data_IF_252381419150
#
_entry.id   IF_252381419150
#
_cell.length_a   1.000
_cell.length_b   1.000
_cell.length_c   1.000
_cell.angle_alpha   90.00
_cell.angle_beta   90.00
_cell.angle_gamma   90.00
#
_symmetry.space_group_name_H-M   'P 1'
#
loop_
_entity.id
_entity.type
_entity.pdbx_description
1 polymer ?
#
# COMPACT_ATOMS: atom_id res chain seq x y z
N UNK A 1 22.60 5.66 -31.17
CA UNK A 1 21.93 5.92 -29.59
C UNK A 1 23.21 6.65 -29.12
N UNK A 2 22.92 7.59 -28.07
CA UNK A 2 24.09 7.65 -27.45
C UNK A 2 23.85 7.54 -26.30
N UNK A 3 24.73 7.00 -25.19
CA UNK A 3 24.32 6.92 -23.53
C UNK A 3 23.98 8.52 -22.88
N UNK A 4 22.46 7.54 -22.41
CA UNK A 4 22.11 8.55 -21.36
C UNK A 4 22.32 8.11 -19.90
N UNK A 5 22.01 9.49 -19.01
CA UNK A 5 22.07 9.19 -17.64
C UNK A 5 21.15 9.91 -17.50
N UNK A 6 20.33 9.79 -15.67
CA UNK A 6 19.65 10.23 -15.29
C UNK A 6 20.27 10.60 -13.67
N UNK A 7 20.31 11.62 -12.67
CA UNK A 7 20.88 11.71 -11.83
C UNK A 7 19.37 11.86 -10.72
N UNK A 8 18.67 10.90 -9.72
CA UNK A 8 17.80 10.85 -8.82
C UNK A 8 18.87 11.64 -7.64
N UNK A 9 18.57 12.03 -7.02
CA UNK A 9 18.75 12.86 -5.68
C UNK A 9 18.22 12.45 -4.86
N UNK A 10 19.34 11.57 -3.35
CA UNK A 10 18.61 11.06 -2.71
C UNK A 10 18.18 11.77 -1.79
N UNK A 11 17.11 11.33 -0.66
CA UNK A 11 16.17 12.15 0.44
C UNK A 11 17.60 12.36 1.69
N UNK A 12 17.29 13.23 2.65
CA UNK A 12 18.14 13.19 3.67
C UNK A 12 17.74 12.22 4.79
N UNK A 13 16.46 12.16 4.84
CA UNK A 13 16.44 11.16 6.11
C UNK A 13 17.27 9.16 6.18
N UNK A 14 17.20 8.94 4.84
CA UNK A 14 17.23 7.76 4.78
C UNK A 14 18.81 7.01 4.75
N UNK A 15 20.14 7.93 4.44
CA UNK A 15 21.35 7.48 4.56
C UNK A 15 22.39 8.54 5.37
N UNK A 16 22.90 8.39 6.25
CA UNK A 16 23.70 9.35 7.35
C UNK A 16 24.42 9.95 6.60
N UNK A 17 24.85 10.15 4.77
CA UNK A 17 25.02 11.15 3.82
C UNK A 17 24.83 11.97 2.66
N UNK A 18 24.95 13.40 3.97
CA UNK A 18 24.10 14.28 2.99
C UNK A 18 24.90 14.03 1.72
N UNK A 19 23.41 14.45 0.45
CA UNK A 19 24.48 14.78 -1.22
C UNK A 19 24.42 13.90 -2.19
N UNK A 20 24.49 12.76 -1.66
CA UNK A 20 24.29 11.72 -2.21
C UNK A 20 23.33 11.35 -3.55
N UNK A 21 24.07 11.18 -4.69
CA UNK A 21 23.11 11.39 -5.51
C UNK A 21 23.08 9.85 -7.16
N UNK A 22 21.85 9.34 -6.85
CA UNK A 22 21.89 7.90 -7.75
C UNK A 22 21.60 8.10 -9.33
N UNK A 23 22.73 7.79 -10.00
CA UNK A 23 22.78 7.68 -11.57
C UNK A 23 22.56 6.80 -11.92
N UNK A 24 21.26 6.67 -12.75
CA UNK A 24 20.62 5.88 -13.96
C UNK A 24 21.23 5.85 -14.85
N UNK A 25 22.13 4.80 -15.44
CA UNK A 25 22.45 5.18 -16.72
C UNK A 25 21.95 3.92 -17.67
N UNK A 26 21.72 4.18 -19.05
CA UNK A 26 21.22 3.45 -20.21
C UNK A 26 22.27 3.73 -21.26
N UNK A 27 22.65 2.58 -22.11
CA UNK A 27 23.62 2.67 -23.04
C UNK A 27 23.65 1.71 -23.98
N UNK A 28 23.65 1.76 -25.34
CA UNK A 28 23.44 0.68 -26.59
C UNK A 28 24.22 -0.43 -25.82
N UNK A 29 23.82 -1.85 -26.63
CA UNK A 29 24.53 -2.77 -26.20
C UNK A 29 23.72 -3.97 -27.03
N UNK A 30 24.59 -4.41 -28.22
CA UNK A 30 24.01 -5.02 -29.03
C UNK A 30 23.81 -6.39 -28.32
N UNK A 31 24.66 -6.86 -27.47
CA UNK A 31 24.79 -8.41 -27.17
C UNK A 31 23.28 -8.66 -25.94
N UNK A 32 22.71 -7.49 -25.84
CA UNK A 32 21.68 -7.31 -24.66
C UNK A 32 20.47 -7.99 -25.70
N UNK A 33 19.40 -8.94 -25.32
CA UNK A 33 18.23 -9.29 -26.26
C UNK A 33 17.44 -7.66 -26.40
N UNK A 34 17.34 -7.04 -25.50
CA UNK A 34 16.47 -5.48 -25.62
C UNK A 34 17.65 -4.52 -26.19
N UNK A 35 18.89 -4.90 -27.31
CA UNK A 35 19.55 -3.73 -27.57
C UNK A 35 20.24 -2.97 -26.77
N UNK A 36 19.64 -2.79 -25.56
CA UNK A 36 20.39 -1.78 -24.22
C UNK A 36 20.61 -2.38 -22.99
N UNK A 37 21.63 -1.95 -22.60
CA UNK A 37 22.07 -2.08 -20.80
C UNK A 37 21.99 -0.88 -19.93
N UNK A 38 21.18 -1.32 -18.80
CA UNK A 38 20.98 -0.25 -18.12
C UNK A 38 22.13 -0.58 -16.14
N UNK A 39 22.76 0.66 -16.23
CA UNK A 39 23.56 0.34 -14.78
C UNK A 39 23.08 1.43 -13.66
N UNK A 40 23.52 1.33 -12.22
CA UNK A 40 23.35 2.03 -11.21
C UNK A 40 24.60 2.65 -11.00
N UNK A 41 24.84 3.78 -10.39
CA UNK A 41 26.34 4.38 -9.66
C UNK A 41 25.58 5.27 -8.64
N UNK A 42 26.07 5.21 -7.29
CA UNK A 42 26.27 6.26 -6.02
C UNK A 42 27.78 6.81 -6.52
N UNK A 43 27.29 8.06 -6.53
CA UNK A 43 28.86 9.08 -6.32
C UNK A 43 29.72 8.32 -7.55
N UNK A 44 29.47 7.95 -8.44
CA UNK A 44 30.35 7.37 -9.82
C UNK A 44 30.65 6.16 -8.89
N UNK A 45 30.38 5.64 -8.10
CA UNK A 45 30.32 4.05 -7.66
C UNK A 45 29.98 3.30 -8.07
N UNK A 46 30.05 2.33 -8.91
CA UNK A 46 28.92 0.89 -9.64
C UNK A 46 28.02 0.58 -8.18
N UNK A 47 26.82 0.02 -8.81
CA UNK A 47 25.53 -0.78 -7.99
C UNK A 47 25.04 0.68 -7.52
N UNK A 48 24.21 0.29 -6.20
CA UNK A 48 23.50 0.80 -5.47
C UNK A 48 23.74 0.41 -4.02
N UNK A 49 24.94 0.51 -3.78
CA UNK A 49 25.98 -0.32 -2.21
C UNK A 49 24.35 -1.30 -1.45
N UNK A 50 24.03 -1.93 -1.67
CA UNK A 50 22.65 -2.70 -1.23
C UNK A 50 21.68 -1.89 -1.30
N UNK A 51 21.38 -0.79 -1.95
CA UNK A 51 20.12 -0.31 -1.55
C UNK A 51 19.26 -1.07 -2.33
N UNK A 52 17.91 -1.25 -2.25
CA UNK A 52 17.13 -2.04 -3.26
C UNK A 52 16.51 -0.77 -4.20
N UNK A 53 16.25 -0.73 -5.64
CA UNK A 53 15.64 -0.38 -6.45
C UNK A 53 14.16 0.39 -5.66
N UNK A 54 13.73 -0.11 -5.32
CA UNK A 54 12.29 0.15 -4.64
C UNK A 54 12.43 1.48 -3.59
N UNK A 55 13.68 1.74 -2.89
CA UNK A 55 14.30 2.72 -1.97
C UNK A 55 14.40 3.66 -2.75
N UNK A 56 14.39 3.82 -4.04
CA UNK A 56 14.98 5.01 -4.84
C UNK A 56 13.74 6.36 -4.89
N UNK A 57 14.45 7.27 -4.67
CA UNK A 57 12.86 8.57 -4.82
C UNK A 57 12.46 8.35 -6.44
N UNK A 58 11.42 8.80 -6.68
CA UNK A 58 11.18 9.11 -8.04
C UNK A 58 12.15 9.99 -8.63
N UNK A 59 12.42 9.77 -10.25
CA UNK A 59 12.92 10.46 -10.80
C UNK A 59 12.26 12.14 -11.04
N UNK A 60 13.39 12.73 -10.87
CA UNK A 60 12.61 14.60 -11.00
C UNK A 60 11.87 14.80 -9.94
N UNK A 61 11.60 14.53 -8.50
CA UNK A 61 10.90 14.17 -7.27
C UNK A 61 11.58 16.16 -6.42
N UNK A 62 12.82 16.32 -6.90
CA UNK A 62 12.98 17.03 -6.08
C UNK A 62 12.81 18.56 -7.13
N UNK A 63 11.91 18.58 -8.46
CA UNK A 63 11.44 19.56 -8.89
C UNK A 63 10.22 19.79 -8.68
N UNK A 64 9.50 18.57 -7.84
CA UNK A 64 7.98 19.21 -7.46
C UNK A 64 8.04 20.57 -6.55
N UNK A 65 6.86 21.17 -7.05
CA UNK A 65 6.59 22.29 -6.32
C UNK A 65 5.17 22.27 -5.21
N UNK A 66 4.99 22.76 -4.08
CA UNK A 66 4.25 22.75 -3.16
C UNK A 66 3.10 23.29 -3.83
N UNK A 67 2.88 23.87 -4.34
CA UNK A 67 1.68 24.94 -5.12
C UNK A 67 1.19 23.64 -6.33
N UNK A 68 2.00 22.92 -6.76
CA UNK A 68 1.80 22.23 -8.41
C UNK A 68 0.23 21.09 -8.18
N UNK A 69 -0.51 21.44 -8.67
CA UNK A 69 -1.81 21.00 -8.75
C UNK A 69 -1.81 19.65 -9.15
N UNK A 70 -1.15 19.19 -9.92
CA UNK A 70 -1.08 17.67 -10.67
C UNK A 70 -0.04 17.38 -10.78
N UNK A 71 0.36 16.04 -11.59
CA UNK A 71 1.71 15.16 -11.71
C UNK A 71 1.34 14.23 -12.69
N UNK A 72 2.28 14.07 -13.70
CA UNK A 72 2.36 12.93 -14.48
C UNK A 72 3.51 11.66 -13.72
N UNK A 73 3.10 10.71 -14.02
CA UNK A 73 3.73 9.43 -13.07
C UNK A 73 4.53 8.92 -14.03
N UNK A 74 5.66 8.52 -15.28
CA UNK A 74 5.93 7.78 -15.81
C UNK A 74 6.71 6.58 -15.21
N UNK A 75 6.48 5.39 -16.09
CA UNK A 75 7.43 4.07 -15.77
C UNK A 75 8.88 4.41 -15.82
N UNK A 76 9.24 5.28 -16.59
CA UNK A 76 10.82 5.31 -16.18
C UNK A 76 11.14 6.83 -16.55
N UNK A 77 12.08 6.79 -16.66
CA UNK A 77 12.97 8.96 -16.67
C UNK A 77 12.99 9.22 -17.75
N UNK A 78 13.28 8.66 -19.24
CA UNK A 78 13.38 9.23 -20.29
C UNK A 78 11.84 9.74 -20.68
N UNK A 79 10.71 9.16 -20.43
CA UNK A 79 9.27 9.34 -20.55
C UNK A 79 8.93 10.82 -19.57
N UNK A 80 9.05 10.78 -18.44
CA UNK A 80 9.49 11.57 -17.35
C UNK A 80 10.56 13.17 -18.15
N UNK A 81 10.89 12.92 -18.43
CA UNK A 81 11.76 13.63 -19.18
C UNK A 81 11.00 14.32 -20.70
N UNK A 82 10.06 13.26 -21.26
CA UNK A 82 9.93 14.07 -22.58
C UNK A 82 8.41 15.06 -22.04
N UNK A 83 7.98 14.27 -20.50
CA UNK A 83 6.54 15.04 -20.47
C UNK A 83 7.61 16.75 -19.64
N UNK A 84 8.00 16.52 -18.88
CA UNK A 84 8.90 17.88 -18.22
C UNK A 84 9.28 18.97 -19.52
N UNK A 85 10.13 18.11 -20.70
CA UNK A 85 10.20 18.95 -21.82
C UNK A 85 8.93 19.87 -22.26
N UNK A 86 7.75 19.39 -22.25
CA UNK A 86 6.53 20.21 -22.52
C UNK A 86 6.06 21.14 -21.43
N UNK A 87 6.93 21.48 -20.53
CA UNK A 87 6.92 22.33 -19.24
C UNK A 87 5.40 22.24 -18.31
N UNK A 88 5.40 20.13 -17.91
CA UNK A 88 4.43 19.61 -17.54
C UNK A 88 4.82 19.24 -16.62
N UNK A 89 4.31 18.91 -15.14
CA UNK A 89 4.78 18.46 -13.83
C UNK A 89 4.75 16.86 -13.97
N UNK A 90 6.34 16.39 -13.74
CA UNK A 90 6.31 14.65 -13.94
C UNK A 90 7.56 14.51 -13.32
N UNK A 91 6.86 12.90 -13.16
CA UNK A 91 8.38 12.12 -12.14
C UNK A 91 8.26 10.61 -12.93
N UNK A 92 9.30 10.40 -12.94
CA UNK A 92 9.48 8.87 -13.40
C UNK A 92 9.89 7.60 -12.69
N UNK A 93 9.28 6.69 -12.28
CA UNK A 93 9.99 5.25 -11.46
C UNK A 93 11.39 5.32 -11.96
N UNK A 94 12.10 4.82 -10.94
CA UNK A 94 13.16 4.18 -11.12
C UNK A 94 13.45 2.75 -10.77
N UNK A 95 12.56 1.83 -10.68
CA UNK A 95 12.39 0.31 -9.98
C UNK A 95 12.63 -0.25 -11.42
N UNK A 96 12.18 0.23 -12.58
CA UNK A 96 12.20 -0.70 -13.74
C UNK A 96 10.70 -1.74 -14.26
N UNK A 97 10.61 -1.94 -14.97
CA UNK A 97 9.18 -2.70 -15.34
C UNK A 97 9.00 -4.47 -14.92
N UNK A 98 9.67 -4.99 -14.28
CA UNK A 98 9.31 -6.72 -13.71
C UNK A 98 8.36 -5.96 -12.31
N UNK A 99 7.03 -6.27 -13.30
CA UNK A 99 5.99 -6.08 -12.71
C UNK A 99 5.37 -6.19 -10.94
N UNK A 100 6.17 -6.21 -10.09
CA UNK A 100 6.34 -6.36 -8.71
C UNK A 100 7.13 -5.36 -7.91
N UNK A 101 7.91 -4.78 -8.75
CA UNK A 101 8.48 -3.73 -8.25
C UNK A 101 8.12 -1.86 -8.42
N UNK A 102 7.37 -1.63 -7.44
CA UNK A 102 6.56 -0.17 -7.19
C UNK A 102 7.91 0.31 -6.12
N UNK A 103 7.74 1.81 -6.31
CA UNK A 103 8.21 2.81 -5.24
C UNK A 103 8.23 2.81 -3.71
N UNK A 104 8.66 3.12 -3.08
CA UNK A 104 8.32 2.33 -1.92
C UNK A 104 7.30 3.75 -1.51
N UNK A 105 6.54 3.60 -0.10
CA UNK A 105 5.20 4.69 0.15
C UNK A 105 6.45 5.78 0.34
N UNK A 106 7.25 5.79 0.94
CA UNK A 106 7.86 7.40 1.06
C UNK A 106 8.11 8.18 -0.73
N UNK A 107 8.69 7.65 -1.48
CA UNK A 107 8.48 7.84 -2.79
C UNK A 107 7.49 8.13 -3.21
N UNK A 108 6.23 7.52 -3.04
CA UNK A 108 4.98 8.05 -3.81
C UNK A 108 4.65 8.89 -2.78
N UNK A 109 4.14 9.23 -1.40
CA UNK A 109 4.11 10.46 -0.69
C UNK A 109 4.19 11.60 -1.26
N UNK A 110 5.44 12.06 -2.33
CA UNK A 110 5.25 13.17 -2.92
C UNK A 110 4.68 13.64 -3.79
N UNK A 111 4.20 12.77 -4.60
CA UNK A 111 3.09 13.14 -5.25
C UNK A 111 1.37 13.56 -4.26
N UNK A 112 1.25 13.18 -3.51
CA UNK A 112 -0.24 13.14 -2.56
C UNK A 112 -0.52 14.77 -2.43
N UNK A 113 -1.87 15.10 -1.98
CA UNK A 113 -2.29 16.18 -2.69
C UNK A 113 -2.67 16.90 -3.64
N UNK A 114 -2.29 15.76 -4.75
CA UNK A 114 -2.39 16.80 -6.50
C UNK A 114 -3.24 15.26 -7.02
N UNK A 115 -3.75 15.97 -8.36
CA UNK A 115 -4.36 15.07 -9.56
C UNK A 115 -3.41 14.64 -10.11
N UNK A 116 -3.16 12.90 -9.44
CA UNK A 116 -1.86 12.16 -10.19
C UNK A 116 -2.52 11.61 -11.87
N UNK A 117 -1.88 11.77 -12.80
CA UNK A 117 -1.89 11.08 -13.77
C UNK A 117 -0.99 10.13 -14.16
N UNK A 118 -1.62 8.73 -14.32
CA UNK A 118 -0.34 7.67 -14.93
C UNK A 118 -0.76 7.38 -16.52
N UNK A 119 0.61 7.29 -16.19
CA UNK A 119 1.60 6.83 -18.21
C UNK A 119 1.93 6.04 -18.76
N UNK A 120 1.49 4.74 -18.46
CA UNK A 120 1.78 3.03 -18.96
C UNK A 120 2.46 3.55 -20.23
N UNK A 121 3.85 2.68 -19.97
CA UNK A 121 3.98 2.20 -21.69
C UNK A 121 2.89 1.13 -22.34
N UNK A 122 2.91 1.49 -23.57
CA UNK A 122 1.81 0.55 -24.10
C UNK A 122 2.68 -1.28 -23.88
N UNK A 123 2.41 -1.96 -23.26
CA UNK A 123 2.62 -3.37 -22.66
C UNK A 123 1.78 -3.76 -21.23
N UNK A 124 1.63 -5.03 -21.25
CA UNK A 124 1.52 -5.24 -20.51
C UNK A 124 2.11 -5.49 -18.63
N UNK A 125 2.98 -5.48 -19.08
CA UNK A 125 4.13 -5.10 -17.92
C UNK A 125 3.49 -3.70 -17.60
N UNK A 126 3.56 -2.60 -18.01
CA UNK A 126 3.84 -1.44 -17.80
C UNK A 126 2.03 -0.85 -17.60
N UNK A 127 1.29 -1.51 -18.04
CA UNK A 127 -0.16 -1.32 -17.52
C UNK A 127 -0.17 -1.86 -15.94
N UNK A 128 0.24 -3.28 -15.51
CA UNK A 128 0.00 -3.97 -14.47
C UNK A 128 1.32 -2.77 -13.24
N UNK A 129 2.16 -2.38 -13.60
CA UNK A 129 3.30 -1.59 -13.36
C UNK A 129 2.22 -0.26 -12.72
N UNK A 130 1.76 0.28 -13.54
CA UNK A 130 0.67 1.87 -13.26
C UNK A 130 -0.39 1.05 -11.94
N UNK A 131 -0.95 0.06 -12.75
CA UNK A 131 -2.13 -0.74 -11.70
C UNK A 131 -1.68 -0.56 -10.04
N UNK A 132 -0.40 -1.58 -9.82
CA UNK A 132 -0.07 -1.20 -8.73
C UNK A 132 0.50 -0.20 -8.13
N UNK A 133 0.73 1.12 -8.34
CA UNK A 133 0.93 2.17 -8.03
C UNK A 133 -0.14 2.98 -8.04
N UNK A 134 -1.17 2.73 -8.38
CA UNK A 134 -2.69 3.22 -8.49
C UNK A 134 -3.19 2.85 -7.48
N UNK A 135 -3.31 1.78 -6.91
CA UNK A 135 -3.67 0.61 -5.50
C UNK A 135 -2.71 1.64 -4.65
N UNK A 136 -1.72 1.81 -4.58
CA UNK A 136 -0.89 1.88 -3.45
C UNK A 136 -0.57 3.41 -2.89
N UNK A 137 -1.19 4.18 -4.30
CA UNK A 137 -1.58 5.82 -3.80
C UNK A 137 -2.65 5.81 -3.25
N UNK A 138 -3.81 5.13 -3.56
CA UNK A 138 -5.26 4.97 -3.32
C UNK A 138 -4.99 5.01 -1.68
N UNK A 139 -4.40 3.44 -1.13
CA UNK A 139 -3.68 3.37 -0.09
C UNK A 139 -3.27 4.22 1.08
N UNK A 140 -2.35 5.38 0.27
CA UNK A 140 -1.76 6.25 0.65
C UNK A 140 -2.93 8.07 0.51
N UNK A 141 -3.88 7.68 0.37
CA UNK A 141 -4.48 8.54 0.42
C UNK A 141 -4.74 9.71 -0.41
N UNK A 142 -4.04 9.20 -1.72
CA UNK A 142 -4.45 10.16 -2.90
C UNK A 142 -5.92 10.05 -3.21
N UNK A 143 -6.59 11.19 -3.84
CA UNK A 143 -7.72 11.31 -3.69
C UNK A 143 -8.26 11.49 -5.38
N UNK A 144 -7.39 11.45 -6.13
CA UNK A 144 -7.96 11.78 -7.81
C UNK A 144 -6.47 11.48 -8.61
N UNK A 145 -6.78 9.81 -9.32
CA UNK A 145 -5.81 9.16 -10.11
C UNK A 145 -5.94 8.85 -11.01
N UNK A 146 -6.02 9.19 -12.07
CA UNK A 146 -6.31 8.75 -13.57
C UNK A 146 -5.49 8.45 -14.56
N UNK A 147 -5.90 7.50 -15.23
CA UNK A 147 -5.08 6.71 -16.39
C UNK A 147 -4.92 7.54 -17.64
N UNK A 148 -3.67 7.66 -18.32
CA UNK A 148 -3.39 8.44 -19.64
C UNK A 148 -3.47 7.47 -20.45
N UNK A 149 -4.62 7.54 -21.29
CA UNK A 149 -5.58 6.48 -22.18
C UNK A 149 -5.26 7.01 -23.83
N UNK A 150 -3.50 6.30 -24.28
CA UNK A 150 -3.26 6.85 -25.19
C UNK A 150 -3.22 5.54 -26.39
N UNK A 151 -4.39 5.20 -26.93
CA UNK A 151 -4.83 4.38 -27.53
C UNK A 151 -3.93 4.01 -29.19
N UNK A 152 -3.50 5.09 -29.49
CA UNK A 152 -2.90 4.89 -30.90
C UNK A 152 -0.92 5.10 -30.40
N UNK A 153 -1.01 4.05 -29.34
CA UNK A 153 0.46 4.13 -28.40
C UNK A 153 1.02 3.39 -29.52
N UNK A 154 2.38 3.50 -30.07
CA UNK A 154 2.97 1.92 -30.59
C UNK A 154 3.00 1.17 -29.39
N UNK A 155 3.85 -0.45 -29.51
CA UNK A 155 3.83 -1.50 -29.03
C UNK A 155 4.98 -1.25 -27.98
N UNK A 156 4.81 -1.13 -26.53
CA UNK A 156 5.91 -0.84 -25.32
C UNK A 156 6.39 1.20 -25.50
N UNK A 157 5.58 1.96 -26.45
CA UNK A 157 5.23 3.39 -26.77
C UNK A 157 5.05 3.58 -25.35
N UNK A 158 6.25 4.76 -24.87
CA UNK A 158 5.54 5.48 -23.37
C UNK A 158 5.28 6.98 -24.02
N UNK A 159 5.16 8.66 -22.87
CA UNK A 159 5.18 9.19 -23.28
C UNK A 159 6.45 9.81 -24.39
N UNK A 160 7.81 9.69 -23.92
CA UNK A 160 8.21 9.55 -24.76
C UNK A 160 8.56 9.48 -26.63
N UNK A 161 7.48 8.67 -27.08
CA UNK A 161 7.13 8.55 -28.00
C UNK A 161 6.00 9.34 -28.84
N UNK A 162 4.85 10.12 -27.41
CA UNK A 162 4.37 10.52 -28.10
C UNK A 162 4.51 12.27 -29.02
N UNK A 163 4.02 11.76 -30.10
CA UNK A 163 4.64 12.52 -31.66
C UNK A 163 4.05 13.73 -31.41
N UNK A 164 2.68 14.34 -30.51
CA UNK A 164 2.02 15.36 -30.58
C UNK A 164 2.49 16.34 -30.28
N UNK A 165 1.88 17.92 -30.72
CA UNK A 165 1.98 18.52 -29.69
C UNK A 165 1.72 19.20 -28.80
N UNK A 166 1.75 20.50 -28.02
CA UNK A 166 1.51 20.69 -26.86
C UNK A 166 -0.55 20.65 -26.78
N UNK A 167 -0.44 20.99 -27.88
CA UNK A 167 -2.04 21.10 -27.47
C UNK A 167 -2.76 19.51 -27.70
N UNK A 168 -2.60 18.58 -28.33
CA UNK A 168 -2.56 17.07 -28.02
C UNK A 168 -2.17 16.83 -27.06
N UNK A 169 -0.87 16.78 -26.28
CA UNK A 169 -0.29 17.00 -25.24
C UNK A 169 -1.20 16.48 -24.20
N UNK A 170 -2.32 18.79 -24.19
CA UNK A 170 -3.03 18.52 -23.07
C UNK A 170 -4.62 17.83 -23.61
N UNK A 171 -5.10 17.93 -24.51
CA UNK A 171 -6.05 16.60 -24.95
C UNK A 171 -5.80 15.48 -24.28
N UNK A 172 -5.03 14.75 -24.64
CA UNK A 172 -4.27 13.71 -24.32
C UNK A 172 -4.47 13.36 -22.66
N UNK A 173 -4.22 14.83 -21.62
CA UNK A 173 -4.13 14.50 -20.34
C UNK A 173 -5.33 14.84 -19.57
N UNK A 174 -6.35 15.58 -20.44
CA UNK A 174 -7.99 16.17 -20.21
C UNK A 174 -9.07 15.12 -20.34
N UNK A 175 -8.31 13.54 -21.50
CA UNK A 175 -9.57 12.94 -21.38
C UNK A 175 -8.45 11.50 -20.70
N UNK A 176 -8.25 11.79 -19.92
CA UNK A 176 -7.69 10.37 -18.92
C UNK A 176 -8.73 10.31 -17.95
N UNK A 177 -8.54 9.55 -18.18
CA UNK A 177 -9.94 8.24 -17.31
C UNK A 177 -9.58 8.04 -15.52
N UNK A 178 -10.57 8.94 -14.79
CA UNK A 178 -10.77 8.31 -13.68
C UNK A 178 -10.67 6.85 -13.31
N UNK A 179 -9.65 6.86 -12.67
CA UNK A 179 -9.71 5.54 -11.52
C UNK A 179 -10.47 5.32 -10.83
N UNK A 180 -11.31 4.23 -10.50
CA UNK A 180 -12.28 3.86 -9.07
C UNK A 180 -11.16 3.52 -8.46
N UNK A 181 -10.89 3.92 -7.63
CA UNK A 181 -10.51 3.36 -6.22
C UNK A 181 -10.64 2.01 -6.03
N UNK A 182 -10.14 0.87 -6.13
CA UNK A 182 -10.34 -0.23 -6.16
C UNK A 182 -11.56 -0.70 -5.19
N UNK A 183 -13.05 -0.88 -5.40
CA UNK A 183 -14.05 -1.69 -4.63
C UNK A 183 -13.52 -2.75 -4.20
N UNK A 184 -12.85 -2.64 -3.34
CA UNK A 184 -12.77 -3.96 -2.12
C UNK A 184 -13.14 -3.14 -0.78
N UNK A 185 -14.13 -3.68 -0.41
CA UNK A 185 -14.70 -3.58 1.05
C UNK A 185 -13.18 -3.84 2.42
N UNK A 186 -12.44 -3.27 2.04
CA UNK A 186 -11.45 -2.72 2.74
C UNK A 186 -11.67 -1.32 3.24
N UNK A 187 -12.76 -1.28 4.29
CA UNK A 187 -13.24 -0.23 5.33
C UNK A 187 -12.12 0.65 5.16
N UNK A 188 -12.13 2.32 4.74
CA UNK A 188 -12.09 3.84 5.08
C UNK A 188 -10.50 3.46 5.86
N UNK A 189 -9.63 3.60 5.70
CA UNK A 189 -8.60 3.48 7.03
C UNK A 189 -8.58 5.00 6.57
N UNK A 190 -9.84 5.85 8.23
CA UNK A 190 -9.78 7.38 7.62
C UNK A 190 -9.00 7.75 9.03
N UNK A 191 -7.97 8.19 8.47
CA UNK A 191 -7.06 8.58 9.14
C UNK A 191 -6.95 10.41 9.08
N UNK A 192 -8.66 10.39 9.70
CA UNK A 192 -9.31 11.50 10.09
C UNK A 192 -10.65 11.30 10.71
N UNK A 193 -10.60 12.05 11.54
CA UNK A 193 -12.26 12.17 12.43
C UNK A 193 -13.18 12.94 11.56
N UNK A 194 -14.30 12.79 10.73
CA UNK A 194 -15.18 13.40 9.90
C UNK A 194 -16.17 14.04 11.03
N UNK A 195 -16.38 15.48 11.47
CA UNK A 195 -17.61 16.00 12.21
C UNK A 195 -18.95 15.80 10.97
N UNK A 196 -20.16 14.69 11.62
CA UNK A 196 -21.38 14.79 11.24
C UNK A 196 -22.37 15.73 11.25
N UNK A 197 -23.25 16.28 11.14
CA UNK A 197 -23.91 17.42 11.39
C UNK A 197 -24.85 16.21 12.51
N UNK A 198 -25.55 16.74 13.85
CA UNK A 198 -26.61 16.06 14.30
C UNK A 198 -28.14 15.52 13.85
N UNK A 199 -28.15 16.66 12.72
CA UNK A 199 -29.54 16.26 11.72
C UNK A 199 -29.10 15.38 10.63
N UNK A 200 -28.30 15.36 10.00
CA UNK A 200 -27.67 14.30 9.16
C UNK A 200 -27.74 12.94 9.95
N UNK A 201 -26.81 13.07 11.11
CA UNK A 201 -26.99 11.98 12.15
C UNK A 201 -28.07 11.27 12.54
N UNK A 202 -28.93 12.16 12.74
CA UNK A 202 -30.15 11.65 13.43
C UNK A 202 -30.90 10.74 12.20
N UNK A 203 -31.05 11.08 10.71
CA UNK A 203 -31.54 10.55 9.56
C UNK A 203 -31.37 9.55 8.99
N UNK A 204 -30.01 9.02 9.53
CA UNK A 204 -29.59 7.41 9.32
C UNK A 204 -30.23 7.09 8.96
N UNK A 205 -30.65 5.73 8.57
CA UNK A 205 -31.57 4.58 8.67
C UNK A 205 -30.58 3.71 9.64
N UNK A 206 -31.60 3.04 10.40
CA UNK A 206 -30.51 1.78 11.40
C UNK A 206 -30.01 1.16 10.58
N UNK A 207 -29.04 0.89 10.62
CA UNK A 207 -28.02 -0.14 10.19
C UNK A 207 -28.60 -1.84 10.86
N UNK A 208 -28.27 -3.09 10.05
CA UNK A 208 -28.57 -4.44 10.52
C UNK A 208 -27.74 -4.43 12.13
N UNK A 209 -27.64 -4.89 12.67
CA UNK A 209 -26.76 -5.26 13.90
C UNK A 209 -26.23 -6.39 13.64
N UNK A 210 -25.23 -6.59 12.81
CA UNK A 210 -24.24 -7.84 13.00
C UNK A 210 -23.50 -8.20 14.08
N UNK A 211 -23.92 -9.65 14.46
CA UNK A 211 -23.47 -10.09 15.46
C UNK A 211 -21.77 -10.94 15.33
N UNK A 212 -20.79 -10.72 15.85
CA UNK A 212 -19.68 -11.44 15.70
C UNK A 212 -19.93 -12.73 16.52
N UNK A 213 -20.62 -12.69 17.57
CA UNK A 213 -21.10 -13.77 18.16
C UNK A 213 -22.36 -12.86 18.89
N UNK A 214 -23.60 -14.20 18.74
CA UNK A 214 -25.26 -14.19 18.90
C UNK A 214 -25.25 -13.35 20.10
N UNK A 215 -25.50 -12.36 19.85
CA UNK A 215 -25.74 -11.28 21.21
C UNK A 215 -25.07 -10.82 22.35
N UNK A 216 -23.50 -11.08 21.78
CA UNK A 216 -22.50 -10.95 22.48
C UNK A 216 -21.66 -9.78 22.09
N UNK A 217 -21.40 -9.92 20.91
CA UNK A 217 -20.26 -8.99 20.39
C UNK A 217 -20.64 -8.71 18.62
N UNK A 218 -21.17 -7.44 19.02
CA UNK A 218 -21.71 -6.64 17.44
C UNK A 218 -20.05 -6.21 17.24
N UNK A 219 -20.56 -6.20 15.79
CA UNK A 219 -19.53 -5.60 14.85
C UNK A 219 -19.49 -4.49 14.66
N UNK A 220 -18.10 -3.95 14.52
CA UNK A 220 -17.49 -2.62 14.79
C UNK A 220 -17.12 -2.05 15.89
N UNK A 221 -17.60 -2.67 17.07
CA UNK A 221 -17.77 -2.41 18.51
C UNK A 221 -16.03 -3.05 18.86
N UNK A 222 -16.07 -2.25 19.85
CA UNK A 222 -14.82 -2.60 21.35
C UNK A 222 -15.37 -3.21 22.49
N UNK A 223 -15.46 -4.78 22.58
CA UNK A 223 -15.68 -5.99 23.67
C UNK A 223 -14.70 -5.86 24.60
N UNK A 224 -15.07 -5.93 25.83
CA UNK A 224 -13.83 -5.76 26.89
C UNK A 224 -14.00 -7.23 27.86
N UNK A 225 -13.63 -8.33 28.57
CA UNK A 225 -13.58 -9.49 29.43
C UNK A 225 -13.00 -8.82 30.57
N UNK A 226 -13.50 -8.43 31.65
CA UNK A 226 -12.85 -8.60 32.88
C UNK A 226 -13.40 -9.80 34.23
N UNK A 227 -12.03 -10.37 34.19
CA UNK A 227 -12.42 -11.20 35.46
C UNK A 227 -11.38 -10.88 36.44
N UNK A 228 -11.14 -11.82 37.73
CA UNK A 228 -10.21 -11.75 38.67
C UNK A 228 -9.37 -12.74 37.85
N UNK A 229 -8.06 -12.72 38.50
CA UNK A 229 -6.89 -13.12 38.39
C UNK A 229 -6.95 -14.77 38.28
N UNK A 230 -6.48 -15.31 37.01
CA UNK A 230 -6.26 -17.05 37.11
C UNK A 230 -8.15 -17.70 37.00
N UNK A 231 -9.28 -17.20 36.85
CA UNK A 231 -10.66 -17.79 36.64
C UNK A 231 -10.86 -17.86 35.48
N UNK A 232 -9.96 -17.51 34.46
CA UNK A 232 -9.97 -18.45 33.14
C UNK A 232 -10.36 -17.10 32.02
N UNK A 233 -9.98 -16.02 32.18
CA UNK A 233 -10.85 -15.11 31.02
C UNK A 233 -9.62 -15.34 30.00
N UNK A 234 -7.79 -15.88 30.00
CA UNK A 234 -7.64 -15.99 29.06
C UNK A 234 -7.64 -17.18 28.56
N UNK A 235 -8.45 -18.24 28.86
CA UNK A 235 -9.16 -20.12 28.62
C UNK A 235 -9.92 -19.25 27.80
N UNK A 236 -11.04 -18.60 28.35
CA UNK A 236 -12.56 -18.07 27.40
C UNK A 236 -11.82 -17.28 26.31
N UNK A 237 -10.67 -16.15 26.34
CA UNK A 237 -10.63 -15.74 25.36
C UNK A 237 -10.30 -16.30 23.81
N UNK A 238 -9.23 -17.86 24.27
CA UNK A 238 -8.45 -18.48 23.65
C UNK A 238 -9.35 -19.56 22.83
N UNK A 239 -10.86 -20.08 23.59
CA UNK A 239 -11.82 -20.88 23.45
C UNK A 239 -12.71 -19.89 22.04
N UNK A 240 -12.91 -18.91 22.51
CA UNK A 240 -13.66 -17.91 21.96
C UNK A 240 -12.71 -17.79 20.34
N UNK A 241 -11.33 -17.60 20.16
CA UNK A 241 -10.56 -17.25 19.19
C UNK A 241 -10.86 -18.42 18.31
N UNK A 242 -10.95 -19.67 18.65
CA UNK A 242 -11.07 -20.92 17.94
C UNK A 242 -12.43 -20.84 17.64
N UNK A 243 -13.10 -21.01 18.28
CA UNK A 243 -14.57 -20.78 18.01
C UNK A 243 -14.93 -19.82 16.96
N UNK A 244 -14.79 -18.98 16.56
CA UNK A 244 -14.78 -17.83 15.89
C UNK A 244 -14.26 -18.39 14.58
N UNK A 245 -12.44 -18.75 14.43
CA UNK A 245 -11.75 -18.81 13.10
C UNK A 245 -12.85 -20.46 12.62
N UNK A 246 -13.17 -20.87 13.36
CA UNK A 246 -13.72 -22.65 12.87
C UNK A 246 -15.18 -22.31 12.56
N UNK A 247 -15.98 -21.19 12.79
CA UNK A 247 -17.26 -20.84 12.52
C UNK A 247 -17.89 -21.75 13.58
N UNK A 248 -17.76 -22.46 14.92
CA UNK A 248 -18.28 -23.29 15.36
C UNK A 248 -18.98 -22.34 16.98
N UNK A 249 -20.06 -22.49 17.09
CA UNK A 249 -20.74 -22.61 18.51
C UNK A 249 -19.78 -22.17 19.24
N UNK A 250 -19.82 -20.89 20.80
CA UNK A 250 -19.48 -20.48 21.31
C UNK A 250 -20.59 -20.45 22.73
N UNK A 251 -20.10 -21.50 23.79
CA UNK A 251 -21.23 -21.26 24.47
C UNK A 251 -22.83 -21.44 24.69
N UNK A 252 -22.94 -22.65 23.73
CA UNK A 252 -23.98 -22.10 22.66
C UNK A 252 -25.02 -20.80 22.08
N UNK A 253 -23.40 -20.10 21.34
CA UNK A 253 -24.43 -18.41 20.56
C UNK A 253 -23.42 -18.89 19.65
N UNK A 254 -23.59 -18.76 18.53
CA UNK A 254 -23.68 -18.91 16.94
C UNK A 254 -22.65 -18.10 16.75
N UNK A 255 -21.29 -17.89 16.21
CA UNK A 255 -20.02 -17.30 15.89
C UNK A 255 -20.43 -17.23 14.67
N UNK A 256 -19.31 -15.74 13.88
CA UNK A 256 -19.38 -15.75 12.64
C UNK A 256 -18.17 -16.32 12.20
N UNK A 257 -17.92 -17.43 11.54
CA UNK A 257 -16.34 -17.78 10.83
C UNK A 257 -15.42 -16.32 10.13
N UNK A 258 -14.24 -16.35 11.29
CA UNK A 258 -13.44 -14.93 10.02
C UNK A 258 -11.95 -14.97 10.80
N UNK A 259 -11.15 -14.24 10.15
CA UNK A 259 -9.76 -14.46 10.66
C UNK A 259 -9.28 -13.67 12.47
N UNK A 260 -9.01 -14.29 13.31
CA UNK A 260 -9.00 -14.01 14.44
C UNK A 260 -7.19 -13.61 14.35
N UNK A 261 -7.01 -12.35 15.06
CA UNK A 261 -5.38 -12.42 15.55
C UNK A 261 -5.61 -12.25 17.21
N UNK A 262 -4.97 -13.20 17.95
CA UNK A 262 -4.48 -13.28 19.28
C UNK A 262 -3.20 -12.59 19.24
N UNK A 263 -2.91 -11.46 20.05
CA UNK A 263 -1.97 -10.87 20.57
C UNK A 263 -2.01 -11.03 22.64
N UNK A 264 -0.52 -12.29 22.36
CA UNK A 264 -0.32 -12.66 23.77
C UNK A 264 0.78 -11.69 24.83
N UNK A 265 0.20 -10.71 25.06
CA UNK A 265 1.74 -9.89 25.08
C UNK A 265 2.04 -9.77 26.72
N UNK A 266 1.29 -10.95 27.65
CA UNK A 266 1.96 -10.98 28.87
C UNK A 266 2.07 -12.48 29.52
N UNK A 267 2.30 -13.63 27.54
CA UNK A 267 2.91 -14.66 27.96
C UNK A 267 3.92 -15.31 27.34
N UNK A 268 4.21 -16.50 27.45
CA UNK A 268 4.79 -17.49 26.94
C UNK A 268 4.88 -18.03 25.64
N UNK A 269 5.00 -17.95 24.51
CA UNK A 269 4.70 -19.09 23.48
C UNK A 269 4.28 -20.36 23.42
N UNK A 270 5.42 -20.73 24.13
CA UNK A 270 4.97 -22.37 24.94
C UNK A 270 3.83 -22.45 25.23
N UNK A 271 3.63 -21.49 26.55
CA UNK A 271 2.22 -21.58 26.70
C UNK A 271 1.07 -21.42 26.08
N UNK A 272 1.29 -20.20 25.10
CA UNK A 272 -0.15 -19.95 24.28
C UNK A 272 -0.38 -21.46 23.23
N UNK A 273 0.87 -21.90 22.63
CA UNK A 273 0.69 -23.22 21.60
C UNK A 273 -0.04 -24.30 22.78
N UNK A 274 0.72 -24.90 24.07
CA UNK A 274 0.46 -25.78 24.39
C UNK A 274 -0.92 -25.86 24.79
N UNK A 275 -1.60 -25.38 24.84
CA UNK A 275 -3.04 -24.53 25.37
C UNK A 275 -4.18 -24.77 23.89
N UNK A 276 -3.31 -24.14 22.77
CA UNK A 276 -4.24 -24.31 22.18
C UNK A 276 -4.58 -25.96 21.28
N UNK A 277 -3.05 -26.24 21.28
CA UNK A 277 -3.43 -27.80 21.16
C UNK A 277 -4.16 -28.33 22.12
N UNK A 278 -4.19 -28.44 23.46
CA UNK A 278 -4.98 -29.10 24.45
C UNK A 278 -6.65 -28.33 23.87
N UNK A 279 -6.56 -27.23 23.44
CA UNK A 279 -8.10 -27.45 22.63
C UNK A 279 -8.51 -28.04 21.47
N UNK A 280 -7.38 -28.57 20.87
CA UNK A 280 -7.76 -29.13 19.76
C UNK A 280 -7.78 -28.70 18.78
N UNK A 281 -6.82 -27.17 18.36
CA UNK A 281 -6.79 -26.53 17.53
C UNK A 281 -5.30 -27.57 16.57
N UNK A 282 -5.57 -27.35 15.34
CA UNK A 282 -5.09 -28.39 13.96
C UNK A 282 -4.10 -27.63 13.67
N UNK A 283 -3.87 -26.01 13.72
CA UNK A 283 -3.55 -25.61 12.46
C UNK A 283 -3.46 -25.07 11.49
N UNK A 284 -4.87 -25.30 10.76
CA UNK A 284 -5.52 -24.96 9.70
C UNK A 284 -6.62 -23.71 10.09
N UNK A 285 -6.72 -23.54 11.48
CA UNK A 285 -7.64 -22.18 11.37
C UNK A 285 -6.88 -21.25 10.88
N UNK A 286 -7.95 -20.11 10.81
CA UNK A 286 -7.53 -18.88 10.41
C UNK A 286 -6.85 -17.58 11.28
N UNK A 287 -5.85 -18.40 12.51
CA UNK A 287 -5.82 -17.86 13.61
C UNK A 287 -4.27 -16.91 14.00
N UNK A 288 -4.19 -15.78 13.53
CA UNK A 288 -2.49 -15.05 13.32
C UNK A 288 -1.92 -14.62 14.83
N UNK A 289 -1.28 -15.42 15.97
CA UNK A 289 -0.72 -15.01 16.90
C UNK A 289 0.15 -14.16 16.94
N UNK A 290 0.48 -13.17 17.91
CA UNK A 290 2.15 -12.42 18.48
C UNK A 290 2.30 -13.05 19.50
N UNK A 291 3.52 -13.46 19.94
CA UNK A 291 3.80 -13.67 21.50
C UNK A 291 4.84 -12.80 21.82
N UNK A 292 4.67 -11.65 22.67
CA UNK A 292 5.83 -10.95 23.00
C UNK A 292 5.18 -9.56 23.77
N UNK A 293 6.72 -8.95 24.20
CA UNK A 293 5.85 -7.64 24.75
C UNK A 293 5.19 -6.55 23.91
N UNK A 294 4.27 -6.06 24.26
CA UNK A 294 3.75 -4.85 23.75
C UNK A 294 4.59 -4.11 23.04
N UNK A 295 4.54 -3.95 21.21
CA UNK A 295 4.90 -3.52 20.60
C UNK A 295 4.64 -1.75 20.97
N UNK A 296 6.22 -0.74 20.49
CA UNK A 296 6.00 0.67 20.51
C UNK A 296 4.69 1.47 19.75
N UNK A 297 4.26 1.00 18.66
CA UNK A 297 4.01 0.83 17.96
C UNK A 297 2.73 -0.17 17.42
N UNK A 298 2.19 -0.56 18.02
CA UNK A 298 1.15 -1.86 18.05
C UNK A 298 0.37 -1.38 16.76
N UNK A 299 -0.34 -0.50 16.49
CA UNK A 299 -1.37 -0.53 15.11
C UNK A 299 -0.63 -0.33 13.90
N UNK A 300 0.54 0.87 13.88
CA UNK A 300 1.22 0.40 12.67
C UNK A 300 1.96 -1.00 12.21
N UNK A 301 2.18 -1.76 13.77
CA UNK A 301 2.82 -2.74 13.57
C UNK A 301 2.10 -4.05 12.74
N UNK A 302 0.73 -3.78 13.49
CA UNK A 302 -0.55 -4.92 13.10
C UNK A 302 -1.31 -4.79 12.00
N UNK A 303 -0.95 -3.45 11.50
CA UNK A 303 -2.22 -2.97 10.05
C UNK A 303 -1.90 -3.39 8.97
N UNK A 304 -0.55 -3.78 8.71
CA UNK A 304 -0.20 -4.60 7.74
C UNK A 304 -0.70 -6.14 7.47
N UNK A 305 -0.87 -6.96 8.51
CA UNK A 305 -1.81 -8.56 8.94
C UNK A 305 -2.73 -8.33 8.85
N UNK A 306 -3.37 -6.79 8.86
CA UNK A 306 -4.95 -6.24 8.84
C UNK A 306 -5.43 -6.29 7.33
N UNK A 307 -4.79 -6.50 6.48
CA UNK A 307 -5.68 -6.42 5.18
C UNK A 307 -6.34 -7.56 4.61
N UNK A 308 -7.44 -8.07 5.00
CA UNK A 308 -8.39 -8.94 4.78
C UNK A 308 -9.41 -8.67 4.44
N UNK A 309 -10.44 -9.35 2.91
CA UNK A 309 -11.77 -8.60 2.87
C UNK A 309 -12.50 -9.10 4.35
N UNK A 310 -12.62 -9.53 4.97
CA UNK A 310 -13.52 -10.46 5.85
C UNK A 310 -12.93 -10.27 7.41
N UNK A 311 -12.06 -9.10 8.02
CA UNK A 311 -11.96 -9.41 8.61
C UNK A 311 -13.05 -8.37 9.68
N UNK A 312 -13.61 -9.19 10.69
CA UNK A 312 -14.53 -8.50 11.38
C UNK A 312 -13.80 -8.23 12.92
N UNK A 313 -13.43 -7.14 13.67
CA UNK A 313 -12.63 -6.90 14.30
C UNK A 313 -13.51 -6.94 15.85
N UNK A 314 -12.93 -7.87 16.77
CA UNK A 314 -13.16 -7.69 17.86
C UNK A 314 -12.28 -7.58 18.68
N UNK A 315 -11.59 -6.78 19.50
CA UNK A 315 -10.11 -6.37 20.52
C UNK A 315 -10.81 -7.17 21.72
N UNK A 316 -10.19 -8.13 22.28
CA UNK A 316 -10.24 -8.20 23.80
C UNK A 316 -9.40 -7.46 24.45
N UNK A 317 -8.85 -6.42 25.06
CA UNK A 317 -7.86 -6.27 26.50
C UNK A 317 -8.44 -7.10 27.47
N UNK A 318 -7.25 -7.72 27.78
CA UNK A 318 -7.48 -8.28 29.34
C UNK A 318 -6.85 -7.00 30.06
N UNK A 319 -7.69 -5.99 31.04
CA UNK A 319 -7.12 -5.17 31.78
C UNK A 319 -6.72 -6.17 33.46
N UNK A 320 -6.02 -5.91 34.15
CA UNK A 320 -5.64 -6.38 35.07
C UNK A 320 -6.12 -5.60 36.92
#
# INVERSE_FOLDING_TARGET
MTTQEWRIPLREAQHEQYGLAVTHGRKPDPKSPSGKTYWYSIDGKPGLNNMPKTELPLYAWERLNEDDTHVVITEGEKDADAVLARDYVAVGTATGASGTSIPCDESLKAVLGRTVYLWADNDEPGTKHMDAIADRLFNLGATDVRDILWNEAPNKGGAADFAGDYAAFVELINSAAPREKPGGDLAENPSGFTLMNFVEFLDKPDGELDWLVDGWMAVGGTSTVVAKPKVGKSTFARNLSLSVARGSDFLGRRTEQGPVIYLALEETERRVREQFIRMGATGEEPIHIYVGPTPAQLFEEILPHMCWPSAKMGHISGLN
#
